data_IF_015093847839
#
_entry.id   IF_015093847839
#
_cell.length_a   1.000
_cell.length_b   1.000
_cell.length_c   1.000
_cell.angle_alpha   90.00
_cell.angle_beta   90.00
_cell.angle_gamma   90.00
#
_symmetry.space_group_name_H-M   'P 1'
#
loop_
_entity.id
_entity.type
_entity.pdbx_description
1 polymer ?
#
# COMPACT_ATOMS: atom_id res chain seq x y z
N UNK A 1 -23.96 18.77 -4.88
CA UNK A 1 -24.42 17.70 -4.41
C UNK A 1 -22.71 16.76 -4.87
N UNK A 2 -22.05 16.21 -4.00
CA UNK A 2 -20.98 15.20 -4.46
C UNK A 2 -19.65 16.00 -3.96
N UNK A 3 -18.87 17.07 -3.64
CA UNK A 3 -17.89 17.86 -3.24
C UNK A 3 -16.83 16.38 -2.35
N UNK A 4 -17.24 16.14 -1.67
CA UNK A 4 -16.54 14.81 -0.65
C UNK A 4 -16.20 13.98 -1.96
N UNK A 5 -16.85 13.26 -2.81
CA UNK A 5 -16.66 11.59 -3.13
C UNK A 5 -15.08 12.04 -4.20
N UNK A 6 -15.28 13.08 -4.75
CA UNK A 6 -14.25 13.69 -5.76
C UNK A 6 -12.63 13.64 -5.08
N UNK A 7 -12.20 14.19 -3.98
CA UNK A 7 -10.95 13.93 -3.20
C UNK A 7 -11.13 12.72 -2.97
N UNK A 8 -11.68 11.78 -2.63
CA UNK A 8 -11.16 10.16 -2.80
C UNK A 8 -10.52 9.54 -3.84
N UNK A 9 -11.13 10.38 -4.92
CA UNK A 9 -10.47 9.92 -6.63
C UNK A 9 -11.29 8.55 -6.75
N UNK A 10 -10.66 7.86 -8.04
CA UNK A 10 -11.02 6.82 -8.65
C UNK A 10 -10.44 5.32 -8.26
N UNK A 11 -9.18 5.48 -7.43
CA UNK A 11 -8.41 4.27 -7.46
C UNK A 11 -8.22 4.71 -5.33
N UNK A 12 -8.58 3.29 -4.63
CA UNK A 12 -8.20 3.80 -3.69
C UNK A 12 -6.80 2.74 -3.05
N UNK A 13 -6.21 3.49 -2.55
CA UNK A 13 -4.77 3.06 -2.48
C UNK A 13 -4.34 2.70 -1.13
N UNK A 14 -5.02 2.95 -0.37
CA UNK A 14 -5.32 2.30 1.00
C UNK A 14 -6.64 2.36 2.10
N UNK A 15 -6.87 1.46 2.91
CA UNK A 15 -8.06 2.03 3.30
C UNK A 15 -8.16 2.77 4.15
N UNK A 16 -9.66 2.54 5.04
CA UNK A 16 -10.13 3.61 6.03
C UNK A 16 -10.41 3.86 7.36
N UNK A 17 -9.38 2.54 7.69
CA UNK A 17 -9.36 1.51 8.88
C UNK A 17 -8.15 1.12 9.11
N UNK A 18 -7.70 0.56 10.47
CA UNK A 18 -6.88 -0.40 11.05
C UNK A 18 -7.10 -1.62 10.20
N UNK A 19 -5.87 -2.15 10.04
CA UNK A 19 -5.90 -3.53 9.61
C UNK A 19 -6.87 -4.81 10.37
N UNK A 20 -7.38 -5.62 9.94
CA UNK A 20 -8.23 -7.10 11.00
C UNK A 20 -7.52 -8.47 10.38
N UNK A 21 -7.46 -8.75 11.85
CA UNK A 21 -6.88 -10.29 11.40
C UNK A 21 -8.23 -10.98 11.38
N UNK A 22 -8.37 -10.95 9.74
CA UNK A 22 -9.59 -11.94 8.96
C UNK A 22 -9.66 -13.13 9.62
N UNK A 23 -8.74 -13.96 10.07
CA UNK A 23 -8.69 -15.21 10.68
C UNK A 23 -9.47 -15.16 11.83
N UNK A 24 -9.25 -14.09 12.79
CA UNK A 24 -9.69 -13.84 13.92
C UNK A 24 -11.12 -13.74 14.10
N UNK A 25 -11.33 -13.09 13.01
CA UNK A 25 -12.85 -12.17 13.16
C UNK A 25 -14.00 -13.23 12.14
N UNK A 26 -13.51 -14.08 11.71
CA UNK A 26 -14.38 -15.21 10.59
C UNK A 26 -15.14 -15.66 11.77
N UNK A 27 -16.31 -16.50 11.23
CA UNK A 27 -17.41 -17.20 12.54
C UNK A 27 -17.36 -18.39 12.58
N UNK A 28 -16.47 -18.98 11.91
CA UNK A 28 -15.33 -19.89 11.85
C UNK A 28 -14.15 -20.23 12.23
N UNK A 29 -13.64 -20.59 13.21
CA UNK A 29 -12.02 -21.06 13.60
C UNK A 29 -11.66 -21.79 12.57
N UNK A 30 -12.01 -21.81 11.43
CA UNK A 30 -11.61 -23.47 10.48
C UNK A 30 -11.34 -22.93 9.47
N UNK A 31 -12.05 -21.51 9.03
CA UNK A 31 -11.77 -20.87 7.63
C UNK A 31 -10.62 -20.71 7.36
N UNK A 32 -9.85 -21.84 6.14
CA UNK A 32 -8.35 -21.77 5.55
C UNK A 32 -8.45 -20.74 4.36
N UNK A 33 -10.12 -20.56 4.11
CA UNK A 33 -9.94 -19.94 2.61
C UNK A 33 -10.46 -18.43 2.81
N UNK A 34 -9.55 -17.52 2.22
CA UNK A 34 -10.41 -16.24 2.09
C UNK A 34 -10.41 -15.31 1.33
N UNK A 35 -12.06 -14.84 1.11
CA UNK A 35 -12.21 -14.06 -0.27
C UNK A 35 -11.74 -13.00 0.28
N UNK A 36 -10.96 -11.46 0.21
CA UNK A 36 -10.63 -10.26 0.02
C UNK A 36 -11.34 -9.60 -1.44
N UNK A 37 -12.15 -8.67 -1.17
CA UNK A 37 -12.83 -8.30 -2.55
C UNK A 37 -12.66 -6.49 -2.20
N UNK A 38 -11.92 -5.88 -3.57
CA UNK A 38 -11.99 -4.41 -2.86
C UNK A 38 -11.50 -3.95 -1.66
N UNK A 39 -10.25 -4.57 -1.16
CA UNK A 39 -9.64 -3.77 -0.31
C UNK A 39 -9.08 -2.44 -0.15
N UNK A 40 -8.48 -2.20 -1.36
CA UNK A 40 -7.46 -1.36 -2.06
C UNK A 40 -5.88 -1.14 -1.68
N UNK A 41 -5.65 -2.42 -0.85
CA UNK A 41 -4.59 -2.76 -0.22
C UNK A 41 -4.14 -3.78 0.86
N UNK A 42 -3.37 -4.56 0.88
CA UNK A 42 -2.60 -6.00 1.92
C UNK A 42 -2.64 -6.02 3.31
N UNK A 43 -3.15 -4.63 3.68
CA UNK A 43 -3.18 -4.57 4.79
C UNK A 43 -3.83 -5.66 6.23
N UNK A 44 -5.10 -6.23 5.51
CA UNK A 44 -5.38 -6.83 6.40
C UNK A 44 -5.32 -8.65 6.04
N UNK A 45 -4.74 -8.73 4.71
CA UNK A 45 -3.59 -10.08 4.08
C UNK A 45 -2.36 -9.82 5.03
N UNK A 46 -1.94 -9.27 5.22
CA UNK A 46 -0.71 -9.22 5.81
C UNK A 46 -0.75 -9.45 7.36
N UNK A 47 -1.65 -8.55 8.15
CA UNK A 47 -2.01 -8.49 9.48
C UNK A 47 -2.66 -10.21 9.67
N UNK A 48 -3.66 -10.53 9.38
CA UNK A 48 -3.92 -11.43 9.22
C UNK A 48 -2.60 -13.08 9.21
N UNK A 49 -1.94 -12.63 8.42
CA UNK A 49 -0.52 -13.55 7.90
C UNK A 49 0.32 -13.38 9.03
N UNK A 50 0.71 -12.39 9.64
CA UNK A 50 1.98 -12.14 11.02
C UNK A 50 0.82 -12.68 11.89
N UNK A 51 -0.19 -12.92 12.26
CA UNK A 51 -0.90 -13.40 13.34
C UNK A 51 -1.12 -15.13 13.15
N UNK A 52 -1.23 -15.44 12.24
CA UNK A 52 -1.67 -17.17 11.62
C UNK A 52 -0.94 -17.68 12.13
N UNK A 53 -0.62 -19.20 12.75
CA UNK A 53 -0.11 -20.08 12.64
C UNK A 53 -0.68 -21.37 11.81
N UNK A 54 -1.68 -20.93 11.31
CA UNK A 54 -2.08 -21.85 10.22
C UNK A 54 -1.99 -22.01 9.11
N UNK A 55 -2.39 -22.80 7.67
CA UNK A 55 -2.04 -22.45 6.41
C UNK A 55 -3.06 -21.44 5.93
N UNK A 56 -2.66 -20.64 5.03
CA UNK A 56 -3.98 -19.68 4.52
C UNK A 56 -4.10 -19.69 3.21
N UNK A 57 -5.13 -19.38 2.63
CA UNK A 57 -5.43 -19.04 1.43
C UNK A 57 -6.16 -17.76 1.25
N UNK A 58 -5.68 -16.90 0.25
CA UNK A 58 -6.32 -15.70 0.19
C UNK A 58 -6.59 -15.48 -1.12
N UNK A 59 -8.11 -15.31 -1.66
CA UNK A 59 -8.29 -14.96 -2.92
C UNK A 59 -8.60 -13.69 -2.90
N UNK A 60 -7.35 -12.99 -3.65
CA UNK A 60 -7.90 -11.67 -3.63
C UNK A 60 -8.35 -10.38 -5.08
N UNK A 61 -9.03 -10.47 -4.80
CA UNK A 61 -9.77 -9.09 -6.07
C UNK A 61 -10.00 -8.00 -6.21
N UNK A 62 -9.61 -7.26 -7.03
CA UNK A 62 -9.36 -6.04 -6.87
C UNK A 62 -10.28 -5.47 -7.94
N UNK A 63 -10.23 -3.78 -7.83
CA UNK A 63 -10.59 -3.09 -9.12
C UNK A 63 -9.79 -2.70 -9.72
N UNK A 64 -8.44 -2.72 -9.97
CA UNK A 64 -7.38 -2.25 -10.88
C UNK A 64 -6.06 -3.03 -10.51
N UNK A 65 -5.63 -3.49 -12.05
CA UNK A 65 -4.68 -3.63 -12.09
C UNK A 65 -3.36 -3.42 -11.38
N UNK A 66 -3.45 -1.74 -11.24
CA UNK A 66 -2.02 -1.14 -10.40
C UNK A 66 -2.32 -1.56 -9.01
N UNK A 67 -3.54 -1.83 -8.47
CA UNK A 67 -3.97 -2.55 -6.81
C UNK A 67 -3.28 -3.74 -6.69
N UNK A 68 -3.94 -4.69 -7.89
CA UNK A 68 -2.26 -5.94 -8.03
C UNK A 68 -1.39 -5.86 -7.98
N UNK A 69 -0.72 -4.93 -8.86
CA UNK A 69 0.80 -4.65 -8.69
C UNK A 69 1.37 -4.11 -7.52
N UNK A 70 0.68 -3.43 -7.02
CA UNK A 70 1.33 -2.91 -5.36
C UNK A 70 0.90 -4.23 -4.52
N UNK A 71 0.26 -5.17 -4.64
CA UNK A 71 -0.11 -6.41 -3.83
C UNK A 71 1.01 -7.33 -4.47
N UNK A 72 1.66 -7.62 -5.57
CA UNK A 72 2.64 -8.20 -5.66
C UNK A 72 4.18 -7.36 -5.21
N UNK A 73 4.02 -6.37 -5.36
CA UNK A 73 4.99 -5.43 -4.68
C UNK A 73 5.61 -5.53 -3.67
N UNK A 74 4.29 -5.67 -2.49
CA UNK A 74 4.41 -5.47 -1.27
C UNK A 74 4.49 -6.98 -0.75
N UNK A 75 3.75 -8.01 -1.38
CA UNK A 75 4.24 -9.20 -0.81
C UNK A 75 6.05 -9.81 -1.28
N UNK A 76 6.73 -9.00 -2.40
CA UNK A 76 7.98 -9.35 -2.54
C UNK A 76 8.39 -8.27 -1.65
N UNK A 77 8.62 -7.50 -1.35
CA UNK A 77 9.08 -6.47 -0.26
C UNK A 77 9.50 -7.71 0.87
N UNK A 78 8.11 -7.90 1.85
CA UNK A 78 7.97 -8.86 2.82
C UNK A 78 8.21 -9.72 2.98
N UNK A 79 8.83 -10.53 1.77
CA UNK A 79 9.86 -11.56 1.15
C UNK A 79 10.92 -11.57 1.23
N UNK A 80 11.47 -10.57 1.01
CA UNK A 80 12.96 -10.31 1.04
C UNK A 80 14.26 -11.01 2.18
N UNK A 81 15.12 -11.73 2.11
CA UNK A 81 15.42 -11.99 2.96
C UNK A 81 16.13 -10.67 3.84
N UNK A 82 16.22 -11.25 5.03
CA UNK A 82 16.95 -10.30 6.37
C UNK A 82 18.33 -9.79 6.21
N UNK A 83 18.94 -10.57 5.88
CA UNK A 83 20.27 -10.20 5.56
C UNK A 83 20.45 -9.45 4.33
N UNK A 84 19.53 -9.77 3.22
CA UNK A 84 19.75 -8.71 2.14
C UNK A 84 18.95 -7.06 2.23
N UNK A 85 17.94 -7.07 3.15
CA UNK A 85 17.09 -5.69 3.37
C UNK A 85 17.18 -5.84 4.80
N UNK A 86 17.52 -5.28 5.85
CA UNK A 86 17.40 -5.44 7.09
C UNK A 86 15.81 -4.47 7.55
N UNK A 87 15.40 -5.21 9.07
CA UNK A 87 13.92 -4.65 9.16
C UNK A 87 13.12 -3.13 9.10
N UNK A 88 14.57 -2.56 9.87
CA UNK A 88 14.18 -0.71 9.61
C UNK A 88 13.98 0.03 8.25
N UNK A 89 15.05 -0.66 7.50
CA UNK A 89 15.33 -0.74 6.10
C UNK A 89 13.83 -0.45 5.26
N UNK A 90 13.58 -2.35 5.71
CA UNK A 90 12.38 -3.06 4.82
C UNK A 90 10.81 -2.17 5.31
N UNK A 91 10.90 -1.38 6.30
CA UNK A 91 9.48 -0.77 7.32
C UNK A 91 9.41 0.54 6.43
N UNK A 92 11.21 1.23 5.89
CA UNK A 92 10.91 2.28 5.85
C UNK A 92 10.08 2.18 4.20
N UNK A 93 10.77 1.32 3.62
CA UNK A 93 10.87 1.15 1.83
C UNK A 93 8.62 0.95 1.80
N UNK A 94 8.30 0.08 2.92
CA UNK A 94 7.09 0.06 2.96
C UNK A 94 6.19 1.27 3.22
N UNK A 95 6.83 2.05 4.42
CA UNK A 95 6.13 3.14 4.44
C UNK A 95 5.96 4.09 3.16
N UNK A 96 7.24 4.13 2.91
CA UNK A 96 7.24 5.06 1.58
C UNK A 96 6.57 4.85 0.18
N UNK A 97 6.92 3.60 -0.07
CA UNK A 97 5.73 2.90 -1.18
C UNK A 97 4.18 2.99 -1.00
N UNK A 98 4.02 2.76 0.41
CA UNK A 98 2.61 2.97 0.48
C UNK A 98 2.09 3.78 0.38
N UNK A 99 2.16 5.17 1.32
CA UNK A 99 1.76 6.23 1.56
C UNK A 99 2.49 7.55 0.38
N UNK A 100 3.22 7.59 0.42
CA UNK A 100 4.05 9.00 -0.01
C UNK A 100 3.89 9.22 -1.82
N UNK A 101 3.69 10.31 -2.04
CA UNK A 101 3.71 10.46 -3.23
C UNK A 101 5.25 10.88 -3.83
N UNK A 102 6.12 11.02 -2.93
CA UNK A 102 7.56 11.29 -2.86
C UNK A 102 8.31 10.72 -2.07
N UNK A 103 9.24 10.08 -3.19
CA UNK A 103 10.40 8.80 -2.11
C UNK A 103 11.67 9.07 -2.20
N UNK A 104 12.36 8.77 -1.49
CA UNK A 104 13.93 9.14 -1.46
C UNK A 104 14.36 8.33 -2.73
N UNK A 105 15.96 8.43 -3.23
CA UNK A 105 16.59 8.06 -4.00
C UNK A 105 16.99 6.36 -3.95
N UNK A 106 17.00 5.68 -2.93
CA UNK A 106 17.35 4.53 -2.45
C UNK A 106 15.87 3.83 -2.78
N UNK A 107 14.49 4.39 -2.54
CA UNK A 107 13.12 3.75 -2.74
C UNK A 107 13.02 3.77 -3.93
N UNK A 108 12.97 5.15 -4.34
CA UNK A 108 12.98 4.42 -6.31
C UNK A 108 14.24 3.77 -6.64
N UNK A 109 15.66 3.47 -6.85
CA UNK A 109 16.16 2.41 -6.98
C UNK A 109 15.97 1.09 -6.70
N UNK A 110 15.55 0.70 -5.81
CA UNK A 110 15.04 -0.46 -5.56
C UNK A 110 13.25 -0.66 -6.16
N UNK A 111 12.50 -0.01 -6.24
CA UNK A 111 11.54 0.00 -6.91
C UNK A 111 11.87 -0.56 -8.22
N UNK A 112 12.56 0.43 -8.77
CA UNK A 112 13.28 -0.07 -10.37
C UNK A 112 13.80 -1.19 -10.63
N UNK A 113 14.47 -1.56 -9.54
CA UNK A 113 15.07 -2.62 -9.49
C UNK A 113 14.17 -4.14 -9.82
N UNK A 114 13.49 -4.30 -8.35
CA UNK A 114 12.29 -4.63 -8.28
C UNK A 114 11.00 -4.97 -9.35
N UNK A 115 10.97 -4.01 -10.30
CA UNK A 115 9.95 -3.90 -11.49
C UNK A 115 10.64 -5.32 -12.11
N UNK A 116 11.63 -5.20 -12.42
CA UNK A 116 12.30 -6.34 -13.55
C UNK A 116 12.17 -7.11 -13.15
N UNK A 117 11.93 -7.87 -11.80
CA UNK A 117 11.60 -9.10 -11.09
C UNK A 117 10.34 -9.38 -11.55
N UNK A 118 9.56 -8.35 -11.21
CA UNK A 118 8.14 -8.43 -11.44
C UNK A 118 7.75 -8.70 -13.04
N UNK A 119 8.30 -8.02 -13.86
CA UNK A 119 7.80 -8.39 -15.32
C UNK A 119 8.47 -10.05 -15.57
N UNK A 120 9.38 -9.99 -15.28
CA UNK A 120 10.00 -11.65 -15.56
C UNK A 120 8.83 -12.51 -14.70
N UNK A 121 8.35 -12.28 -13.55
CA UNK A 121 7.11 -12.98 -12.67
C UNK A 121 5.72 -13.27 -13.31
N UNK A 122 5.41 -12.32 -14.05
CA UNK A 122 4.18 -12.16 -14.58
C UNK A 122 4.60 -12.85 -16.06
N UNK A 123 5.57 -12.89 -16.73
CA UNK A 123 5.47 -13.34 -18.18
C UNK A 123 6.34 -14.54 -18.20
N UNK A 124 6.74 -15.36 -16.78
CA UNK A 124 7.05 -16.27 -16.64
C UNK A 124 6.64 -17.54 -15.50
N UNK A 125 5.58 -17.60 -14.95
CA UNK A 125 5.01 -18.46 -13.94
C UNK A 125 5.46 -19.34 -13.40
N UNK A 126 6.87 -20.19 -14.07
CA UNK A 126 8.07 -21.02 -13.61
C UNK A 126 8.69 -19.92 -12.99
N UNK A 127 9.23 -19.23 -13.20
CA UNK A 127 10.30 -18.20 -12.62
C UNK A 127 9.24 -17.38 -11.54
N UNK A 128 7.97 -17.17 -11.48
CA UNK A 128 7.14 -16.92 -10.79
C UNK A 128 7.34 -17.91 -9.30
N UNK A 129 6.77 -19.07 -9.55
CA UNK A 129 6.68 -20.30 -8.61
C UNK A 129 8.07 -20.61 -7.85
N UNK A 130 8.96 -20.86 -8.47
CA UNK A 130 10.16 -20.30 -8.31
C UNK A 130 10.81 -19.37 -7.00
N UNK A 131 10.32 -17.72 -7.06
CA UNK A 131 10.78 -16.68 -7.03
C UNK A 131 10.15 -16.16 -5.57
N UNK A 132 8.78 -16.29 -5.63
CA UNK A 132 7.76 -15.72 -4.43
C UNK A 132 6.47 -17.35 -5.02
N UNK A 133 6.90 -18.22 -4.61
CA UNK A 133 6.30 -19.30 -4.02
C UNK A 133 4.77 -19.19 -3.46
N UNK A 134 4.70 -17.89 -3.04
CA UNK A 134 3.00 -18.31 -2.21
C UNK A 134 2.26 -17.19 -3.22
N UNK A 135 2.58 -16.68 -3.71
CA UNK A 135 2.22 -15.56 -5.39
C UNK A 135 1.13 -16.64 -6.45
N UNK A 136 -0.07 -17.15 -6.24
CA UNK A 136 -0.64 -17.54 -7.57
C UNK A 136 -1.83 -16.70 -8.59
N UNK A 137 -1.05 -17.00 -9.66
CA UNK A 137 -1.18 -15.52 -10.93
C UNK A 137 -2.20 -16.32 -12.28
N UNK A 138 -2.51 -18.22 -11.66
CA UNK A 138 -3.10 -18.43 -12.01
C UNK A 138 -4.67 -18.01 -12.50
N UNK A 139 -5.22 -17.05 -12.16
CA UNK A 139 -6.68 -16.65 -12.27
C UNK A 139 -6.39 -15.52 -13.24
N UNK A 140 -5.41 -15.12 -13.58
CA UNK A 140 -5.20 -13.82 -14.38
C UNK A 140 -5.14 -14.25 -15.84
N UNK A 141 -5.71 -13.55 -16.30
CA UNK A 141 -6.28 -13.69 -17.99
C UNK A 141 -4.79 -13.41 -18.22
N UNK A 142 -4.03 -13.53 -19.79
CA UNK A 142 -3.04 -13.17 -20.21
C UNK A 142 -3.07 -11.99 -20.98
N UNK A 143 -3.93 -11.22 -21.25
CA UNK A 143 -4.29 -9.67 -21.40
C UNK A 143 -4.04 -9.34 -19.90
N UNK A 144 -3.88 -10.08 -18.91
CA UNK A 144 -4.09 -8.88 -17.62
C UNK A 144 -2.06 -9.46 -16.66
N UNK A 145 -2.12 -10.02 -17.38
CA UNK A 145 -0.42 -10.05 -16.79
C UNK A 145 0.26 -9.41 -18.44
N UNK A 146 -0.30 -9.23 -19.77
CA UNK A 146 0.38 -8.32 -20.26
C UNK A 146 0.22 -6.49 -19.91
N UNK A 147 -0.86 -6.58 -19.36
CA UNK A 147 -0.95 -4.59 -18.56
C UNK A 147 -0.11 -4.79 -17.59
N UNK A 148 -0.17 -6.17 -16.80
CA UNK A 148 0.68 -5.66 -15.17
C UNK A 148 2.40 -5.65 -15.94
N UNK A 149 2.71 -6.24 -17.04
CA UNK A 149 3.80 -6.02 -17.67
C UNK A 149 4.35 -4.82 -17.64
N UNK A 150 3.01 -4.16 -18.41
CA UNK A 150 3.12 -2.65 -19.06
C UNK A 150 3.03 -2.08 -17.11
N UNK A 151 2.24 -2.22 -16.61
CA UNK A 151 2.76 -1.62 -15.63
C UNK A 151 4.11 -1.30 -14.94
N UNK A 152 4.62 -2.74 -14.77
CA UNK A 152 6.16 -2.75 -14.06
C UNK A 152 7.21 -1.94 -14.89
N UNK A 153 7.05 -2.28 -16.65
CA UNK A 153 8.15 -1.43 -17.27
C UNK A 153 8.01 0.26 -17.40
N UNK A 154 6.66 1.02 -16.31
CA UNK A 154 6.56 1.96 -16.38
C UNK A 154 7.23 2.52 -14.86
N UNK A 155 6.99 1.77 -14.06
CA UNK A 155 8.03 1.73 -12.51
C UNK A 155 9.57 1.36 -12.76
N UNK A 156 9.72 0.92 -13.58
CA UNK A 156 11.17 0.69 -14.24
C UNK A 156 11.81 2.35 -14.82
N UNK A 157 11.07 2.87 -14.77
CA UNK A 157 11.32 4.76 -15.54
C UNK A 157 11.47 5.55 -14.34
N UNK A 158 12.73 5.96 -14.72
CA UNK A 158 13.23 7.13 -13.53
C UNK A 158 13.08 8.49 -14.00
N UNK A 159 13.23 8.60 -14.77
CA UNK A 159 12.62 10.17 -15.61
C UNK A 159 11.29 11.03 -15.30
N UNK A 160 11.34 12.14 -14.28
CA UNK A 160 10.58 12.83 -14.25
C UNK A 160 9.60 13.66 -15.38
N UNK A 161 10.33 13.46 -16.38
CA UNK A 161 9.29 14.22 -17.69
C UNK A 161 8.28 13.35 -18.32
N UNK A 162 8.99 11.95 -17.95
CA UNK A 162 7.59 11.17 -17.98
C UNK A 162 6.56 11.00 -17.34
N UNK A 163 7.09 11.40 -15.82
CA UNK A 163 5.65 11.09 -14.90
C UNK A 163 6.33 12.06 -13.71
N UNK A 164 5.24 13.20 -13.60
CA UNK A 164 5.52 13.94 -12.07
C UNK A 164 3.96 13.95 -11.28
N UNK A 165 4.52 13.07 -10.20
CA UNK A 165 3.42 12.75 -9.57
C UNK A 165 2.52 14.08 -8.16
N UNK A 166 4.00 15.40 -8.46
CA UNK A 166 3.63 16.35 -7.85
C UNK A 166 2.65 17.38 -8.51
N UNK A 167 2.91 17.71 -9.81
CA UNK A 167 1.93 18.23 -10.72
C UNK A 167 0.84 17.16 -10.28
N UNK A 168 0.76 16.09 -10.48
CA UNK A 168 -0.80 15.42 -10.44
C UNK A 168 -1.91 15.81 -8.85
N UNK A 169 -1.03 15.81 -8.25
CA UNK A 169 -1.22 16.25 -6.90
C UNK A 169 -2.14 17.27 -6.46
N UNK A 170 -1.30 18.34 -7.41
CA UNK A 170 -1.45 19.66 -7.00
C UNK A 170 -3.21 19.90 -7.82
N UNK A 171 -2.73 19.68 -9.40
CA UNK A 171 -3.98 19.06 -9.94
C UNK A 171 -5.03 18.96 -9.31
N UNK A 172 -4.89 17.55 -8.39
CA UNK A 172 -5.73 16.96 -7.81
C UNK A 172 -6.41 18.15 -7.12
N UNK A 173 -5.79 18.92 -5.93
CA UNK A 173 -5.85 20.07 -4.89
C UNK A 173 -6.40 20.98 -5.90
N UNK A 174 -6.29 21.44 -6.69
CA UNK A 174 -6.53 22.28 -7.59
C UNK A 174 -8.09 22.41 -8.19
N UNK A 175 -8.51 21.24 -8.30
CA UNK A 175 -9.67 20.41 -8.97
C UNK A 175 -10.66 20.74 -7.94
N UNK A 176 -10.25 19.68 -7.00
CA UNK A 176 -11.23 19.78 -5.46
C UNK A 176 -11.43 20.72 -4.81
N UNK A 177 -10.62 21.83 -4.58
CA UNK A 177 -10.62 23.01 -3.06
C UNK A 177 -11.63 24.27 -4.31
N UNK A 178 -10.88 23.80 -5.73
CA UNK A 178 -11.56 25.23 -6.62
C UNK A 178 -11.10 26.58 -5.80
N UNK A 179 -12.14 27.51 -5.98
CA UNK A 179 -11.44 28.63 -5.35
C UNK A 179 -10.81 29.06 -4.05
N UNK A 180 -11.30 27.60 -3.16
CA UNK A 180 -10.75 28.18 -1.74
C UNK A 180 -8.98 26.93 -1.95
N UNK A 181 -8.97 26.99 -3.21
CA UNK A 181 -7.19 26.46 -3.09
C UNK A 181 -5.92 27.40 -2.54
N UNK A 182 -6.17 28.46 -2.92
CA UNK A 182 -5.87 30.04 -2.42
C UNK A 182 -5.63 29.90 -0.60
N UNK A 183 -6.47 29.40 -0.23
CA UNK A 183 -6.96 29.61 0.96
C UNK A 183 -6.74 28.24 1.66
N UNK A 184 -6.30 27.17 1.08
CA UNK A 184 -6.44 25.90 1.58
C UNK A 184 -5.55 25.49 2.80
N UNK A 185 -4.44 26.28 3.07
CA UNK A 185 -4.13 26.03 4.99
C UNK A 185 -5.50 26.11 5.70
N UNK A 186 -6.31 27.30 5.56
CA UNK A 186 -7.58 27.04 6.16
C UNK A 186 -8.84 26.07 6.19
N UNK A 187 -8.37 25.59 5.07
CA UNK A 187 -9.66 24.34 4.26
C UNK A 187 -9.20 22.97 5.43
N UNK A 188 -7.97 22.86 5.24
CA UNK A 188 -7.13 21.52 5.94
C UNK A 188 -7.29 22.09 7.34
N UNK A 189 -7.27 22.87 7.73
CA UNK A 189 -7.58 22.87 9.10
C UNK A 189 -8.69 22.78 9.93
N UNK A 190 -9.78 23.05 9.14
CA UNK A 190 -10.88 22.47 9.02
C UNK A 190 -11.39 21.57 9.20
N UNK A 191 -11.15 20.96 7.93
CA UNK A 191 -11.56 19.56 7.87
C UNK A 191 -11.10 18.69 8.91
N UNK A 192 -9.73 19.10 9.65
CA UNK A 192 -8.75 18.36 10.31
C UNK A 192 -9.70 18.56 11.83
N UNK A 193 -10.09 19.76 12.10
CA UNK A 193 -10.61 19.75 13.87
C UNK A 193 -12.39 19.38 13.43
N UNK A 194 -12.80 19.55 12.04
CA UNK A 194 -14.45 19.31 11.87
C UNK A 194 -14.40 17.66 11.65
N UNK A 195 -13.29 16.86 10.93
CA UNK A 195 -13.68 15.55 10.47
C UNK A 195 -12.63 14.64 11.14
N UNK A 196 -11.43 14.94 11.48
CA UNK A 196 -10.33 14.09 12.24
C UNK A 196 -10.34 14.08 13.27
N UNK A 197 -9.96 15.08 13.63
CA UNK A 197 -9.66 14.94 15.24
C UNK A 197 -10.03 14.27 16.41
N UNK A 198 -11.70 14.01 16.43
CA UNK A 198 -12.50 13.40 17.00
C UNK A 198 -12.04 11.80 16.89
N UNK A 199 -11.78 11.74 15.76
CA UNK A 199 -11.97 10.32 15.13
C UNK A 199 -10.53 9.29 15.54
N UNK A 200 -9.33 10.30 15.01
CA UNK A 200 -8.38 9.87 15.27
C UNK A 200 -6.88 10.83 15.51
N UNK A 201 -7.37 11.46 17.04
CA UNK A 201 -6.91 12.15 18.16
C UNK A 201 -4.88 11.87 17.95
N UNK A 202 -4.85 10.37 17.75
CA UNK A 202 -3.27 10.46 17.07
C UNK A 202 -2.34 10.98 16.28
N UNK A 203 -3.21 10.92 15.03
CA UNK A 203 -2.76 11.85 14.02
C UNK A 203 -3.01 13.73 14.10
N UNK A 204 -2.14 14.20 14.12
CA UNK A 204 -1.34 15.57 14.86
C UNK A 204 -1.72 16.24 13.51
N UNK A 205 -2.55 17.84 13.72
CA UNK A 205 -2.72 18.65 12.55
C UNK A 205 -1.44 19.13 11.81
N UNK A 206 0.05 18.99 12.60
CA UNK A 206 0.78 19.10 11.66
C UNK A 206 1.02 17.68 10.44
N UNK A 207 0.83 16.46 11.10
CA UNK A 207 0.69 15.51 10.03
C UNK A 207 0.20 15.14 8.80
N UNK A 208 -1.71 15.37 9.52
CA UNK A 208 -2.49 15.92 8.65
C UNK A 208 -2.00 17.27 7.42
N UNK A 209 -1.89 18.88 8.08
CA UNK A 209 -1.92 19.53 6.89
C UNK A 209 -0.48 19.25 5.58
N UNK A 210 0.18 18.73 6.49
CA UNK A 210 1.83 18.40 5.70
C UNK A 210 1.54 17.45 4.64
N UNK A 211 0.87 16.07 5.31
CA UNK A 211 0.33 15.39 3.98
C UNK A 211 -0.93 15.94 2.95
N UNK A 212 -1.62 17.05 3.25
CA UNK A 212 -2.71 17.84 2.72
C UNK A 212 -2.00 18.36 1.68
N UNK A 213 -1.18 19.03 2.08
CA UNK A 213 -0.21 19.71 0.79
C UNK A 213 1.02 19.25 -0.07
N UNK A 214 1.70 18.21 0.42
CA UNK A 214 2.66 17.47 0.10
C UNK A 214 2.25 16.03 -1.04
N UNK A 215 1.06 15.44 -0.13
CA UNK A 215 1.39 13.97 -0.79
C UNK A 215 2.16 12.76 0.29
N UNK A 216 2.78 13.57 0.67
CA UNK A 216 3.77 13.10 1.57
C UNK A 216 3.60 12.50 2.91
N UNK A 217 3.12 11.44 3.16
CA UNK A 217 2.74 11.29 4.63
C UNK A 217 3.70 10.45 5.79
N UNK A 218 5.11 10.02 5.30
CA UNK A 218 6.36 9.30 5.70
C UNK A 218 7.18 9.84 5.48
N UNK A 219 7.40 10.90 6.42
CA UNK A 219 9.16 11.64 6.24
C UNK A 219 10.04 11.08 7.41
N UNK A 220 10.61 10.44 7.29
CA UNK A 220 11.43 9.09 8.23
C UNK A 220 12.93 9.26 8.43
N UNK A 221 13.83 10.41 7.92
CA UNK A 221 14.39 11.10 7.85
C UNK A 221 14.47 12.69 7.84
N UNK A 222 14.83 13.51 9.10
CA UNK A 222 14.85 14.71 8.89
C UNK A 222 15.82 15.34 7.84
N UNK A 223 16.65 14.67 6.60
CA UNK A 223 17.82 14.98 5.90
C UNK A 223 17.62 14.80 4.57
N UNK A 224 17.09 13.71 4.40
CA UNK A 224 16.72 12.86 3.14
C UNK A 224 15.63 14.06 2.31
N UNK A 225 16.29 13.71 1.37
CA UNK A 225 15.33 14.59 -0.23
C UNK A 225 14.29 14.00 -0.35
N UNK A 226 12.84 13.72 -0.22
CA UNK A 226 11.81 13.18 -1.20
C UNK A 226 11.73 13.85 -2.51
N UNK A 227 12.20 13.24 -3.57
CA UNK A 227 12.21 14.14 -4.56
C UNK A 227 11.72 13.81 -6.07
N UNK A 228 11.94 11.90 -5.72
CA UNK A 228 11.29 11.09 -6.92
C UNK A 228 9.92 10.67 -6.38
N UNK A 229 9.23 10.48 -7.91
CA UNK A 229 7.73 10.26 -7.94
C UNK A 229 7.61 8.90 -7.68
N UNK A 230 7.08 8.64 -6.96
CA UNK A 230 6.71 7.24 -6.48
C UNK A 230 5.17 6.71 -7.54
N UNK A 231 5.65 6.09 -8.31
CA UNK A 231 4.86 5.76 -10.05
C UNK A 231 4.11 4.33 -9.02
N UNK A 232 4.42 3.44 -8.57
CA UNK A 232 3.04 2.85 -7.68
C UNK A 232 1.87 3.37 -7.39
N UNK A 233 1.57 4.60 -7.04
CA UNK A 233 0.45 5.19 -7.09
C UNK A 233 0.29 6.05 -8.13
N UNK A 234 0.36 5.64 -9.26
CA UNK A 234 0.08 6.04 -10.70
C UNK A 234 -1.13 5.22 -11.51
N UNK A 235 -2.25 5.44 -11.83
CA UNK A 235 -3.59 4.88 -12.31
C UNK A 235 -3.75 5.43 -13.55
N UNK A 236 -4.53 5.02 -14.55
CA UNK A 236 -4.86 4.94 -15.56
C UNK A 236 -6.62 5.66 -15.39
N UNK A 237 -7.05 6.66 -15.95
CA UNK A 237 -8.52 7.12 -15.75
C UNK A 237 -8.85 7.65 -17.21
N UNK A 238 -10.12 7.09 -17.79
CA UNK A 238 -10.38 7.20 -19.00
C UNK A 238 -11.09 8.69 -18.89
N UNK A 239 -10.91 9.89 -19.30
CA UNK A 239 -11.20 11.01 -19.02
C UNK A 239 -11.98 11.73 -20.68
N UNK A 240 -13.21 12.45 -20.90
CA UNK A 240 -13.66 13.25 -21.95
C UNK A 240 -12.85 14.55 -22.15
N UNK A 241 -12.19 14.43 -23.31
CA UNK A 241 -11.76 15.40 -24.22
C UNK A 241 -12.28 16.36 -25.08
N UNK A 242 -12.77 16.92 -25.33
CA UNK A 242 -13.55 17.00 -26.61
C UNK A 242 -14.35 16.35 -26.84
N UNK A 243 -14.88 15.49 -26.15
CA UNK A 243 -15.97 14.59 -26.55
C UNK A 243 -15.21 13.53 -27.14
N UNK A 244 -13.89 12.95 -27.18
CA UNK A 244 -13.08 11.68 -27.33
C UNK A 244 -12.58 11.35 -26.18
N UNK A 245 -13.11 9.74 -25.29
CA UNK A 245 -12.26 9.21 -25.17
C UNK A 245 -10.41 8.80 -24.89
N UNK A 246 -10.08 9.85 -23.82
CA UNK A 246 -8.32 9.62 -23.36
C UNK A 246 -8.05 9.24 -22.23
N UNK A 247 -7.34 8.08 -22.48
CA UNK A 247 -6.77 7.48 -21.33
C UNK A 247 -4.82 8.42 -20.43
N UNK A 248 -5.70 8.92 -19.08
CA UNK A 248 -4.54 9.57 -19.05
C UNK A 248 -4.07 8.61 -17.83
N UNK A 249 -2.97 8.68 -17.67
CA UNK A 249 -2.12 8.31 -16.48
C UNK A 249 -1.93 9.57 -15.48
N UNK A 250 -2.31 9.31 -14.00
CA UNK A 250 -1.79 10.38 -13.45
C UNK A 250 -2.20 9.59 -11.81
N UNK A 251 -2.30 10.37 -10.37
CA UNK A 251 -2.63 10.40 -9.42
C UNK A 251 -4.28 10.55 -9.29
N UNK A 252 -4.81 9.64 -8.88
CA UNK A 252 -6.26 9.28 -9.20
C UNK A 252 -6.94 8.73 -7.62
N UNK A 253 -6.18 9.26 -6.78
CA UNK A 253 -5.96 8.26 -5.63
C UNK A 253 -6.75 9.87 -4.29
N UNK A 254 -7.02 9.50 -3.67
CA UNK A 254 -7.48 10.19 -1.65
C UNK A 254 -6.39 11.30 -1.53
N UNK A 255 -7.04 12.18 -1.85
CA UNK A 255 -6.29 13.83 -1.43
C UNK A 255 -6.90 13.98 0.14
N UNK A 256 -7.61 13.35 0.56
CA UNK A 256 -8.83 14.00 1.81
C UNK A 256 -8.42 12.94 2.93
N UNK A 257 -8.41 11.71 3.16
CA UNK A 257 -8.39 10.69 4.01
C UNK A 257 -6.81 10.25 3.58
N UNK A 258 -5.75 10.38 4.90
CA UNK A 258 -4.53 9.84 4.97
C UNK A 258 -4.23 8.45 4.90
N UNK A 259 -2.83 8.14 4.58
CA UNK A 259 -2.18 6.34 5.24
C UNK A 259 -2.56 6.08 6.59
N UNK A 260 -2.56 7.43 7.27
CA UNK A 260 -2.31 7.07 8.61
C UNK A 260 -4.01 6.45 9.66
N UNK A 261 -4.67 6.78 8.91
CA UNK A 261 -5.67 5.71 9.10
C UNK A 261 -5.35 4.38 9.18
N UNK A 262 -4.97 3.60 7.98
CA UNK A 262 -4.82 2.29 7.84
C UNK A 262 -3.68 1.51 9.13
N UNK A 263 -2.61 2.45 9.01
CA UNK A 263 -1.35 2.29 9.97
C UNK A 263 -1.42 2.78 11.18
N UNK A 264 -1.53 4.18 11.59
CA UNK A 264 -1.46 4.78 12.60
C UNK A 264 -2.25 5.12 13.45
N UNK A 265 -2.94 4.30 13.67
CA UNK A 265 -4.03 4.48 14.59
C UNK A 265 -4.55 3.51 15.66
N UNK A 266 -3.99 1.99 15.46
CA UNK A 266 -4.23 1.09 16.27
C UNK A 266 -2.67 0.60 16.45
N UNK A 267 -2.46 0.26 17.61
CA UNK A 267 -1.32 -0.87 17.85
C UNK A 267 -0.88 -1.59 18.86
N UNK A 268 -0.81 -2.89 18.85
CA UNK A 268 -0.26 -3.59 20.50
C UNK A 268 0.62 -3.09 21.37
N UNK A 269 1.54 -2.32 20.63
CA UNK A 269 2.22 -1.35 21.82
C UNK A 269 1.49 -0.29 22.41
N UNK A 270 0.85 -0.34 23.60
CA UNK A 270 -0.12 0.90 23.89
C UNK A 270 0.83 2.32 24.67
N UNK A 271 2.29 1.63 25.05
CA UNK A 271 3.27 3.31 24.85
C UNK A 271 3.35 3.64 24.11
N UNK A 272 2.78 3.78 22.87
CA UNK A 272 2.86 4.90 21.73
C UNK A 272 1.87 5.62 21.94
N UNK A 273 1.08 5.42 22.78
CA UNK A 273 -0.51 6.40 23.20
C UNK A 273 -0.51 6.61 24.24
N UNK A 274 0.73 7.04 24.91
CA UNK A 274 1.11 7.55 25.73
C UNK A 274 0.56 9.08 25.85
N UNK A 275 0.28 9.92 26.94
CA UNK A 275 -0.11 11.21 26.87
C UNK A 275 0.78 11.73 28.06
N UNK A 276 1.34 12.89 27.32
CA UNK A 276 1.73 13.65 28.50
C UNK A 276 0.94 15.43 28.63
N UNK A 277 0.66 16.17 29.58
CA UNK A 277 -0.35 17.39 29.40
C UNK A 277 -1.49 16.89 28.44
N UNK A 278 -2.23 15.98 28.59
CA UNK A 278 -3.63 15.63 27.77
C UNK A 278 -3.03 15.26 26.06
N UNK A 279 -1.90 15.73 25.89
CA UNK A 279 -0.96 15.53 24.18
C UNK A 279 -0.29 14.40 24.18
N UNK A 280 -0.49 13.34 22.89
CA UNK A 280 0.10 12.02 23.05
C UNK A 280 1.75 13.04 22.76
N UNK A 281 2.86 11.91 23.20
CA UNK A 281 4.02 11.91 22.65
C UNK A 281 4.60 11.66 21.61
N UNK A 282 4.16 10.38 20.75
CA UNK A 282 4.10 10.07 19.41
C UNK A 282 3.30 10.65 18.64
N UNK A 283 3.70 10.62 17.15
CA UNK A 283 2.53 10.84 16.27
C UNK A 283 1.99 9.63 15.79
N UNK A 284 0.74 9.76 14.56
CA UNK A 284 0.15 8.38 14.04
C UNK A 284 1.69 7.85 13.01
N UNK A 285 2.75 8.61 12.33
CA UNK A 285 3.75 8.16 11.79
C UNK A 285 4.84 7.10 12.54
N UNK A 286 4.87 7.47 14.16
CA UNK A 286 5.59 6.74 15.15
C UNK A 286 5.16 5.37 15.47
N UNK A 287 3.64 5.68 14.97
CA UNK A 287 2.81 4.06 15.35
C UNK A 287 2.86 3.11 13.35
N UNK A 288 2.71 4.00 12.61
CA UNK A 288 2.86 3.53 11.49
C UNK A 288 4.38 3.14 11.31
N UNK A 289 4.93 3.44 12.08
CA UNK A 289 6.77 2.77 11.94
C UNK A 289 6.61 1.54 12.41
N UNK A 290 6.29 1.48 13.59
CA UNK A 290 5.79 0.30 14.57
C UNK A 290 5.22 -0.90 13.84
N UNK A 291 4.01 -0.88 13.97
CA UNK A 291 3.55 -1.63 12.98
C UNK A 291 3.97 -2.00 11.80
N UNK A 292 4.38 -1.07 10.92
CA UNK A 292 5.09 -2.08 9.82
C UNK A 292 6.06 -2.75 9.87
N UNK A 293 7.24 -2.39 11.02
CA UNK A 293 8.47 -3.24 11.56
C UNK A 293 7.61 -4.18 12.22
N UNK A 294 6.83 -4.52 13.24
CA UNK A 294 6.29 -5.82 13.86
C UNK A 294 5.72 -6.55 12.44
N UNK A 295 4.76 -5.85 11.62
CA UNK A 295 4.56 -6.97 10.78
C UNK A 295 5.21 -7.75 9.69
N UNK A 296 5.93 -6.83 9.47
CA UNK A 296 7.50 -6.83 8.49
C UNK A 296 8.19 -8.37 9.00
N UNK A 297 8.64 -8.19 10.33
CA UNK A 297 9.08 -8.74 10.95
C UNK A 297 8.80 -9.87 11.53
N UNK A 298 7.34 -10.27 11.97
CA UNK A 298 6.62 -11.56 11.86
C UNK A 298 6.30 -12.43 10.48
N UNK A 299 6.22 -11.02 9.33
CA UNK A 299 6.59 -12.02 7.71
C UNK A 299 8.16 -12.52 7.21
N UNK A 300 8.72 -11.86 8.19
CA UNK A 300 10.31 -12.60 7.83
C UNK A 300 10.59 -13.66 8.41
N UNK A 301 11.26 -14.56 7.40
CA UNK A 301 11.35 -15.75 8.41
C UNK A 301 10.36 -16.92 8.09
N UNK A 302 9.71 -17.00 7.01
CA UNK A 302 8.46 -17.98 6.19
C UNK A 302 9.28 -18.05 5.13
N UNK A 303 9.85 -19.54 5.49
CA UNK A 303 10.46 -20.04 4.35
C UNK A 303 9.33 -20.62 2.90
N UNK A 304 9.36 -19.52 2.59
CA UNK A 304 8.86 -19.44 0.90
C UNK A 304 9.03 -20.96 -0.07
N UNK A 305 10.32 -21.60 0.05
CA UNK A 305 10.95 -22.71 -0.41
C UNK A 305 10.52 -24.02 -0.77
N UNK A 306 9.53 -24.12 0.41
CA UNK A 306 8.97 -25.49 1.05
C UNK A 306 7.23 -25.11 0.63
N UNK A 307 6.94 -24.35 -0.23
CA UNK A 307 5.63 -24.55 -0.76
C UNK A 307 5.36 -25.56 -1.71
N UNK A 308 5.50 -26.83 -1.59
CA UNK A 308 5.13 -27.72 -2.27
C UNK A 308 3.39 -27.90 -2.57
N UNK A 309 3.06 -28.03 -3.68
CA UNK A 309 1.77 -28.22 -3.35
C UNK A 309 0.71 -29.84 -3.45
N UNK A 310 1.60 -30.54 -2.54
CA UNK A 310 1.18 -31.92 -2.62
C UNK A 310 0.75 -32.26 -1.36
N UNK A 311 -0.25 -32.42 -1.03
CA UNK A 311 -0.60 -33.77 -0.07
C UNK A 311 -0.18 -34.40 0.50
N UNK A 312 -0.45 -34.26 2.18
CA UNK A 312 -0.01 -35.08 3.49
C UNK A 312 0.73 -33.76 4.47
N UNK A 313 0.14 -33.06 5.05
CA UNK A 313 0.65 -32.70 6.07
C UNK A 313 1.35 -33.93 7.53
N UNK A 314 2.65 -34.27 7.13
CA UNK A 314 3.14 -34.30 8.63
C UNK A 314 4.82 -33.97 8.85
N UNK A 315 4.80 -34.21 9.63
CA UNK A 315 6.55 -33.50 10.15
C UNK A 315 6.65 -31.81 10.64
N UNK A 316 6.89 -31.46 11.56
CA UNK A 316 7.39 -30.57 12.67
C UNK A 316 8.39 -29.39 11.86
N UNK A 317 8.22 -28.32 12.25
CA UNK A 317 9.17 -27.57 12.46
C UNK A 317 9.24 -25.92 11.52
N UNK A 318 8.05 -25.40 11.57
CA UNK A 318 8.35 -23.83 10.76
C UNK A 318 7.43 -23.90 9.46
N UNK A 319 7.18 -25.25 8.85
CA UNK A 319 6.22 -24.79 7.48
C UNK A 319 4.81 -23.93 7.32
N UNK A 320 4.52 -22.98 6.99
CA UNK A 320 3.11 -22.69 6.19
C UNK A 320 3.03 -22.41 5.42
N UNK A 321 2.68 -23.42 4.57
CA UNK A 321 2.21 -22.66 3.36
C UNK A 321 1.06 -21.80 2.73
N UNK A 322 1.51 -20.88 2.36
CA UNK A 322 0.56 -19.24 2.14
C UNK A 322 0.31 -19.30 0.66
N UNK A 323 -0.71 -19.20 0.06
CA UNK A 323 -1.34 -19.16 -1.22
C UNK A 323 -1.94 -17.73 -1.40
N UNK A 324 -1.36 -16.76 -2.11
CA UNK A 324 -2.37 -16.08 -2.40
C UNK A 324 -2.19 -15.41 -3.80
N UNK A 325 -3.79 -15.80 -4.26
CA UNK A 325 -4.47 -15.81 -5.42
C UNK A 325 -4.93 -14.76 -5.69
N UNK A 326 -4.34 -13.92 -6.69
CA UNK A 326 -4.65 -12.60 -7.09
C UNK A 326 -5.42 -12.52 -8.41
N UNK A 327 -6.34 -12.30 -8.60
CA UNK A 327 -7.48 -12.09 -9.85
C UNK A 327 -8.24 -10.72 -10.12
N UNK A 328 -8.85 -10.31 -10.85
CA UNK A 328 -9.28 -8.97 -11.34
C UNK A 328 -10.31 -9.18 -12.16
N UNK A 329 -10.75 -8.13 -11.85
CA UNK A 329 -12.61 -8.01 -11.87
C UNK A 329 -12.98 -7.63 -13.32
N UNK A 330 -12.14 -7.19 -14.07
CA UNK A 330 -12.51 -6.58 -15.60
C UNK A 330 -12.76 -7.23 -16.49
#
# INVERSE_FOLDING_TARGET
>A
MSGGVEGFGSTTWWGFSPALDLAAVAPTPECSNILVVGSGDLRHVLMTLAHSTKPLHFYVAESSLELLARHMLFLTLASEPLDQLGLQERSELFLELYGNTLVRHQTSQWLSEKANRLIRMVTDLDYQKETLPMLDLSLLKFKERDMLEGIFKFWRLQDAATFDISKHWESRLRHHLGTRYDSRSGVFDWDYHMKLHEMAEIVSSREYQGWRESGVAFQLRDDAPYQYSNRTLASGLITMKGGERVARRGYWGDIVNSPYLALGLESDNKDLFHKTNSKHTKGSVDVSVWNAQWLLGRLSGVDTSRATWERNCLLSGRLMMMMVVIASRY
#
